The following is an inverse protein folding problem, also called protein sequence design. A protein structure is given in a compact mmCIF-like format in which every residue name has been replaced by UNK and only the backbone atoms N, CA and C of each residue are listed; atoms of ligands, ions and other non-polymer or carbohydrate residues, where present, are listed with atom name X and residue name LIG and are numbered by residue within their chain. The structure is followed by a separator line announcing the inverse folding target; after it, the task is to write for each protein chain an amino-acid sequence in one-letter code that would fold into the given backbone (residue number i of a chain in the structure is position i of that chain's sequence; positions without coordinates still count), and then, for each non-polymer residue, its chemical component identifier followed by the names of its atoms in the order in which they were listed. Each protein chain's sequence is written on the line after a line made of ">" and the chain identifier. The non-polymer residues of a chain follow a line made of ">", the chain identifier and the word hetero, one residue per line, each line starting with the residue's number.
data_IF_346313471947
#
_entry.id   IF_346313471947
#
_cell.length_a   1.000
_cell.length_b   1.000
_cell.length_c   1.000
_cell.angle_alpha   90.00
_cell.angle_beta   90.00
_cell.angle_gamma   90.00
#
_symmetry.space_group_name_H-M   'P 1'
#
loop_
_entity.id
_entity.type
_entity.pdbx_description
1 polymer ?
#
# COMPACT_ATOMS: atom_id res chain seq x y z
N UNK A 1 -4.01 -94.03 -35.85
CA UNK A 1 -2.79 -94.11 -36.17
C UNK A 1 -2.98 -93.09 -37.17
N UNK A 2 -1.85 -92.00 -37.32
CA UNK A 2 -2.27 -90.34 -36.93
C UNK A 2 -2.47 -89.38 -37.93
N UNK A 3 -3.01 -88.46 -37.88
CA UNK A 3 -2.32 -86.92 -38.86
C UNK A 3 -3.93 -86.21 -38.20
N UNK A 4 -3.82 -85.12 -37.36
CA UNK A 4 -3.25 -83.83 -37.05
C UNK A 4 -3.19 -82.96 -37.81
N UNK A 5 -3.58 -81.63 -37.59
CA UNK A 5 -3.22 -80.09 -37.95
C UNK A 5 -4.33 -79.81 -39.31
N UNK A 6 -4.61 -78.79 -39.36
CA UNK A 6 -4.56 -77.59 -38.72
C UNK A 6 -5.84 -76.65 -38.85
N UNK A 7 -6.27 -76.16 -37.60
CA UNK A 7 -7.13 -74.86 -37.38
C UNK A 7 -6.73 -73.69 -37.40
N UNK A 8 -6.79 -72.86 -38.23
CA UNK A 8 -6.15 -71.47 -37.79
C UNK A 8 -7.09 -70.25 -36.99
N UNK A 9 -6.42 -69.41 -36.30
CA UNK A 9 -7.39 -68.78 -35.34
C UNK A 9 -7.91 -67.43 -35.94
N UNK A 10 -8.07 -66.49 -34.53
CA UNK A 10 -8.04 -64.90 -34.60
C UNK A 10 -9.40 -64.64 -35.39
N UNK A 11 -10.22 -64.18 -34.76
CA UNK A 11 -11.31 -62.95 -34.80
C UNK A 11 -11.06 -62.31 -33.75
N UNK A 12 -10.79 -60.82 -34.29
CA UNK A 12 -10.72 -59.74 -34.00
C UNK A 12 -10.99 -59.37 -32.48
N UNK A 13 -10.70 -59.58 -31.17
CA UNK A 13 -10.98 -58.98 -30.42
C UNK A 13 -10.88 -57.16 -29.83
N UNK A 14 -11.82 -56.57 -30.23
CA UNK A 14 -11.69 -54.69 -30.39
C UNK A 14 -11.75 -55.03 -28.71
N UNK A 15 -11.23 -54.11 -28.11
CA UNK A 15 -11.25 -53.93 -26.76
C UNK A 15 -10.77 -52.41 -27.26
N UNK A 16 -11.60 -51.51 -26.51
CA UNK A 16 -11.79 -50.59 -26.47
C UNK A 16 -10.34 -49.73 -25.93
N UNK A 17 -9.72 -48.73 -26.34
CA UNK A 17 -8.63 -47.82 -25.47
C UNK A 17 -9.05 -47.07 -24.76
N UNK A 18 -9.25 -47.36 -23.45
CA UNK A 18 -10.00 -46.05 -22.35
C UNK A 18 -8.33 -45.81 -22.15
N UNK A 19 -8.21 -44.53 -22.91
CA UNK A 19 -7.19 -43.23 -22.38
C UNK A 19 -7.81 -42.83 -21.53
N UNK A 20 -7.74 -43.48 -20.26
CA UNK A 20 -7.89 -41.93 -18.42
C UNK A 20 -6.94 -40.98 -19.44
N UNK A 21 -7.04 -40.16 -19.47
CA UNK A 21 -6.26 -38.89 -19.31
C UNK A 21 -6.00 -38.42 -17.83
N UNK A 22 -4.99 -38.70 -17.19
CA UNK A 22 -4.37 -38.39 -16.04
C UNK A 22 -4.34 -37.07 -16.12
N UNK A 23 -5.68 -35.79 -15.51
CA UNK A 23 -5.91 -34.55 -16.09
C UNK A 23 -5.00 -33.77 -13.84
N UNK A 24 -3.46 -33.64 -14.46
CA UNK A 24 -2.93 -33.67 -13.86
C UNK A 24 -2.76 -31.89 -13.37
N UNK A 25 -3.75 -32.00 -11.81
CA UNK A 25 -4.01 -30.96 -11.16
C UNK A 25 -2.56 -30.02 -10.95
N UNK A 26 -2.26 -28.86 -11.53
CA UNK A 26 -1.75 -28.37 -12.15
C UNK A 26 -2.17 -26.91 -10.72
N UNK A 27 -1.65 -27.30 -9.30
CA UNK A 27 -2.04 -26.55 -8.25
C UNK A 27 -1.05 -24.95 -8.64
N UNK A 28 -1.55 -24.04 -9.35
CA UNK A 28 -0.81 -22.92 -9.46
C UNK A 28 -0.85 -22.54 -7.89
N UNK A 29 0.56 -22.65 -7.25
CA UNK A 29 0.44 -22.33 -6.17
C UNK A 29 0.94 -20.67 -6.58
N UNK A 30 0.00 -19.99 -5.95
CA UNK A 30 -0.63 -18.52 -5.57
C UNK A 30 1.36 -18.07 -5.15
N UNK A 31 1.58 -17.78 -5.96
CA UNK A 31 3.10 -16.89 -5.46
C UNK A 31 2.66 -15.90 -4.57
N UNK A 32 2.17 -16.07 -3.24
CA UNK A 32 2.17 -14.92 -2.60
C UNK A 32 3.41 -13.78 -2.61
N UNK A 33 3.16 -13.25 -3.44
CA UNK A 33 3.99 -11.46 -3.92
C UNK A 33 4.03 -10.76 -2.97
N UNK A 34 5.62 -11.31 -1.97
CA UNK A 34 5.19 -10.91 -0.43
C UNK A 34 5.70 -9.92 -0.43
N UNK A 35 5.05 -8.70 -0.53
CA UNK A 35 5.32 -7.14 -0.49
C UNK A 35 6.64 -6.84 0.37
N UNK A 36 7.75 -6.60 -0.32
CA UNK A 36 8.95 -6.28 -0.21
C UNK A 36 8.82 -5.45 0.93
N UNK A 37 8.91 -5.64 2.43
CA UNK A 37 9.73 -4.66 3.91
C UNK A 37 10.21 -4.01 3.16
N UNK A 38 10.39 -2.20 3.65
CA UNK A 38 10.67 -1.58 3.19
C UNK A 38 12.16 -1.56 4.05
N UNK A 39 12.99 -1.74 2.89
CA UNK A 39 14.52 -1.79 3.27
C UNK A 39 15.22 -0.72 3.51
N UNK A 40 14.14 0.46 3.10
CA UNK A 40 14.96 1.52 3.50
C UNK A 40 14.52 2.70 4.99
N UNK A 41 15.52 3.36 5.42
CA UNK A 41 14.49 4.58 6.28
C UNK A 41 14.48 6.08 5.71
N UNK A 42 14.06 6.91 6.38
CA UNK A 42 14.24 8.36 6.25
C UNK A 42 14.73 8.88 7.48
N UNK A 43 15.75 9.66 7.12
CA UNK A 43 15.97 10.68 8.09
C UNK A 43 15.80 11.80 7.49
N UNK A 44 14.75 12.80 8.41
CA UNK A 44 14.30 14.33 8.50
C UNK A 44 15.36 15.53 8.39
N UNK A 45 16.17 15.09 9.48
CA UNK A 45 17.41 15.85 10.13
C UNK A 45 18.81 14.90 9.99
N UNK A 46 19.92 15.90 10.23
CA UNK A 46 21.61 15.26 9.97
C UNK A 46 21.67 14.92 11.40
N UNK A 47 21.53 13.72 11.51
CA UNK A 47 21.59 12.68 12.85
C UNK A 47 23.50 11.85 12.77
N UNK A 48 24.09 12.37 14.17
CA UNK A 48 25.65 12.26 14.52
C UNK A 48 25.33 10.70 14.99
N UNK A 49 26.40 9.81 14.10
CA UNK A 49 26.19 8.32 14.94
C UNK A 49 27.95 7.87 15.38
N UNK A 50 28.00 7.57 15.61
CA UNK A 50 29.36 6.76 16.05
C UNK A 50 30.22 5.76 15.46
N UNK A 51 31.14 6.15 14.55
CA UNK A 51 32.14 4.67 13.53
C UNK A 51 32.79 3.96 14.62
N UNK A 52 32.80 3.04 13.39
CA UNK A 52 33.87 1.85 14.17
C UNK A 52 35.30 2.30 14.74
N UNK A 53 35.75 3.64 14.40
CA UNK A 53 36.68 4.42 15.24
C UNK A 53 36.17 4.99 16.35
N UNK A 54 34.83 4.96 16.47
CA UNK A 54 34.52 6.03 17.53
C UNK A 54 34.29 7.47 17.50
N UNK A 55 34.64 8.21 16.66
CA UNK A 55 34.33 9.18 15.67
C UNK A 55 32.92 9.28 15.36
N UNK A 56 32.47 10.96 15.70
CA UNK A 56 31.30 11.02 15.28
C UNK A 56 30.82 11.42 13.95
N UNK A 57 30.61 10.55 13.17
CA UNK A 57 29.94 10.84 11.59
C UNK A 57 28.95 11.74 11.68
N UNK A 58 28.82 12.68 10.85
CA UNK A 58 27.21 13.54 10.42
C UNK A 58 26.47 12.48 9.42
N UNK A 59 25.55 12.04 9.67
CA UNK A 59 24.58 11.30 8.76
C UNK A 59 23.47 12.41 7.77
N UNK A 60 23.84 13.22 6.40
CA UNK A 60 22.74 14.26 6.28
C UNK A 60 21.09 13.54 6.25
N UNK A 61 20.38 14.44 6.47
CA UNK A 61 19.14 14.16 6.06
C UNK A 61 18.68 13.24 4.88
N UNK A 62 17.71 12.21 4.61
CA UNK A 62 18.05 11.44 3.31
C UNK A 62 17.42 9.55 3.53
N UNK A 63 16.81 9.33 2.03
CA UNK A 63 16.85 8.28 2.69
C UNK A 63 17.72 6.91 2.67
N UNK A 64 17.96 5.89 3.07
CA UNK A 64 19.01 5.48 3.10
C UNK A 64 18.69 3.40 3.63
N UNK A 65 18.92 3.09 2.54
CA UNK A 65 18.92 1.49 2.51
C UNK A 65 19.97 1.26 3.76
N UNK A 66 19.38 0.27 4.30
CA UNK A 66 20.19 -0.25 5.97
C UNK A 66 20.26 -1.80 5.94
N UNK A 67 21.76 -2.33 6.14
CA UNK A 67 22.36 -3.47 5.99
C UNK A 67 23.29 -3.96 7.48
N UNK A 68 23.50 -5.11 7.37
CA UNK A 68 24.15 -5.23 8.76
C UNK A 68 25.68 -5.59 7.93
N UNK A 69 27.05 -5.56 8.54
CA UNK A 69 28.16 -5.86 7.75
C UNK A 69 29.04 -6.29 9.30
N UNK A 70 29.29 -7.33 9.40
CA UNK A 70 30.22 -7.88 10.48
C UNK A 70 29.94 -7.14 11.89
N UNK A 71 28.38 -6.91 11.93
CA UNK A 71 27.92 -6.46 13.12
C UNK A 71 27.72 -4.89 13.55
N UNK A 72 28.35 -4.46 12.57
CA UNK A 72 27.69 -2.61 12.45
C UNK A 72 26.60 -2.59 11.45
N UNK A 73 25.80 -1.53 11.58
CA UNK A 73 25.19 -0.59 10.45
C UNK A 73 25.74 -0.34 9.35
N UNK A 74 25.44 -0.45 7.88
CA UNK A 74 25.96 -0.16 6.73
C UNK A 74 24.88 0.34 6.22
N UNK A 75 25.00 2.12 6.06
CA UNK A 75 24.14 3.10 5.43
C UNK A 75 24.34 3.38 4.13
N UNK A 76 23.07 3.04 3.27
CA UNK A 76 23.76 3.55 1.75
C UNK A 76 22.30 4.45 1.17
N UNK A 77 23.20 5.78 0.97
CA UNK A 77 22.15 6.74 0.38
C UNK A 77 22.26 6.81 -1.04
N UNK A 78 21.46 7.71 -1.48
CA UNK A 78 21.79 8.26 -2.80
C UNK A 78 22.51 10.00 -2.65
N UNK A 79 22.98 10.27 -2.17
CA UNK A 79 23.47 11.70 -1.26
C UNK A 79 25.11 11.12 -0.99
N UNK A 80 25.24 9.83 -0.80
CA UNK A 80 26.81 9.44 -0.16
C UNK A 80 27.33 8.72 -1.20
N UNK A 81 28.39 8.97 -2.00
CA UNK A 81 29.31 8.63 -2.58
C UNK A 81 29.60 6.91 -1.84
N UNK A 82 29.59 6.91 -0.68
CA UNK A 82 30.48 5.70 -0.11
C UNK A 82 29.41 5.23 0.79
N UNK A 83 29.36 4.27 1.21
CA UNK A 83 28.62 3.48 2.42
C UNK A 83 29.14 4.14 3.90
N UNK A 84 27.76 4.65 4.28
CA UNK A 84 28.20 5.04 5.69
C UNK A 84 28.36 3.73 6.60
N UNK A 85 29.35 3.81 7.69
CA UNK A 85 29.54 2.40 8.31
C UNK A 85 28.92 2.69 9.97
N UNK A 86 28.57 2.44 11.04
CA UNK A 86 28.26 3.10 12.00
C UNK A 86 28.10 1.63 13.17
N UNK A 87 28.82 2.13 14.16
CA UNK A 87 28.50 1.09 15.57
C UNK A 87 27.34 0.99 16.03
N UNK A 88 26.83 -0.31 16.12
CA UNK A 88 25.43 -0.73 16.54
C UNK A 88 25.93 -1.48 17.53
N UNK A 89 25.03 -2.25 18.63
CA UNK A 89 25.17 -2.63 19.66
C UNK A 89 23.96 -3.65 19.31
N UNK A 90 24.57 -5.18 19.56
CA UNK A 90 23.59 -6.60 19.69
C UNK A 90 22.51 -6.74 20.80
N UNK A 91 21.33 -6.64 20.16
CA UNK A 91 20.06 -6.44 20.68
C UNK A 91 19.23 -8.04 20.50
N UNK A 92 17.91 -7.74 21.27
CA UNK A 92 16.92 -8.81 20.13
C UNK A 92 15.74 -8.26 20.23
N UNK A 93 14.71 -9.06 19.83
CA UNK A 93 13.22 -8.30 19.69
C UNK A 93 12.16 -9.78 20.01
N UNK A 94 10.99 -9.66 19.81
CA UNK A 94 10.06 -10.76 20.28
C UNK A 94 9.46 -10.38 18.59
N UNK A 95 9.24 -9.56 17.84
CA UNK A 95 8.89 -8.96 16.63
C UNK A 95 8.82 -10.30 15.31
N UNK A 96 7.98 -11.08 14.73
CA UNK A 96 8.20 -12.14 13.26
C UNK A 96 8.64 -11.64 12.29
N UNK A 97 10.15 -11.40 11.84
CA UNK A 97 10.57 -10.73 10.64
C UNK A 97 10.68 -11.93 10.18
N UNK A 98 10.61 -12.04 8.76
CA UNK A 98 11.29 -12.69 7.49
C UNK A 98 12.25 -12.36 6.61
N UNK A 99 12.56 -11.26 6.60
CA UNK A 99 13.63 -10.47 6.07
C UNK A 99 14.20 -9.42 7.18
N UNK A 100 15.30 -9.01 6.82
CA UNK A 100 16.18 -7.79 7.69
C UNK A 100 15.04 -6.57 7.68
N UNK A 101 14.52 -5.84 8.87
CA UNK A 101 13.66 -4.76 8.24
C UNK A 101 14.31 -3.54 9.33
N UNK A 102 14.18 -2.62 8.79
CA UNK A 102 15.18 -1.22 9.77
C UNK A 102 13.55 -0.28 10.00
N UNK A 103 14.71 0.15 11.14
CA UNK A 103 13.84 0.91 11.69
C UNK A 103 14.20 1.94 12.27
N UNK A 104 13.50 3.16 12.16
CA UNK A 104 14.18 4.39 12.65
C UNK A 104 12.80 5.21 13.51
N UNK A 105 13.65 6.06 14.70
CA UNK A 105 12.44 6.56 15.13
C UNK A 105 13.59 7.74 16.57
N UNK A 106 12.62 8.22 16.84
CA UNK A 106 13.19 9.40 17.24
C UNK A 106 12.57 9.44 19.11
N UNK A 107 13.63 8.53 20.51
CA UNK A 107 12.85 8.77 21.68
C UNK A 107 12.95 9.88 22.46
N UNK A 108 14.04 10.94 22.32
CA UNK A 108 14.23 12.32 23.19
C UNK A 108 14.47 13.15 22.06
N UNK A 109 14.46 14.56 22.19
CA UNK A 109 14.47 15.39 21.44
C UNK A 109 15.65 15.87 20.43
N UNK A 110 16.97 14.88 21.48
CA UNK A 110 18.55 15.01 20.48
C UNK A 110 18.49 13.35 20.61
N UNK A 111 18.25 12.18 21.04
CA UNK A 111 17.74 11.29 20.58
C UNK A 111 17.27 10.19 19.42
N UNK A 112 18.14 9.91 18.70
CA UNK A 112 17.85 9.17 17.55
C UNK A 112 17.97 7.64 17.61
N UNK A 113 17.25 6.58 17.57
CA UNK A 113 17.55 5.33 17.45
C UNK A 113 17.50 4.61 16.03
N UNK A 114 18.55 4.14 15.83
CA UNK A 114 18.27 3.17 13.80
C UNK A 114 18.63 1.92 14.58
N UNK A 115 17.43 0.69 13.94
CA UNK A 115 17.75 -0.60 14.58
C UNK A 115 17.15 -1.29 13.71
N UNK A 116 18.28 -2.26 13.20
CA UNK A 116 17.83 -3.42 12.34
C UNK A 116 17.09 -4.78 12.81
N UNK A 117 16.26 -4.83 12.56
CA UNK A 117 15.57 -6.42 13.13
C UNK A 117 15.97 -7.38 12.21
N UNK A 118 16.51 -8.29 12.52
CA UNK A 118 16.77 -9.64 11.96
C UNK A 118 16.19 -10.63 12.01
N UNK A 119 15.65 -11.98 11.11
CA UNK A 119 15.53 -13.18 11.44
C UNK A 119 15.93 -13.58 12.74
N UNK A 120 14.95 -14.69 13.59
CA UNK A 120 15.68 -15.31 14.55
C UNK A 120 15.45 -14.20 15.83
N UNK A 121 14.81 -13.20 16.01
CA UNK A 121 14.35 -12.79 16.96
C UNK A 121 16.21 -11.79 17.47
N UNK A 122 16.95 -11.41 16.36
CA UNK A 122 17.88 -10.62 17.22
C UNK A 122 18.15 -9.45 16.15
N UNK A 123 18.44 -8.23 16.92
CA UNK A 123 18.43 -6.45 16.03
C UNK A 123 19.97 -6.39 16.47
N UNK A 124 20.15 -5.41 15.21
CA UNK A 124 21.48 -4.20 15.71
C UNK A 124 20.58 -3.10 16.10
N UNK A 125 21.42 -1.92 17.01
CA UNK A 125 20.90 -1.24 17.22
C UNK A 125 21.99 0.51 17.34
N UNK A 126 21.95 0.88 16.65
CA UNK A 126 22.84 2.55 16.64
C UNK A 126 22.09 3.65 17.02
N UNK A 127 22.65 4.46 18.06
CA UNK A 127 22.21 5.43 18.47
C UNK A 127 22.96 6.14 18.72
N UNK A 128 22.05 7.85 17.92
CA UNK A 128 22.58 8.82 17.12
C UNK A 128 22.30 10.19 17.84
N UNK A 129 22.48 11.45 17.79
CA UNK A 129 21.81 12.45 18.45
C UNK A 129 21.74 13.45 17.24
N UNK A 130 21.18 14.49 17.42
CA UNK A 130 20.73 15.70 16.53
C UNK A 130 21.72 16.78 16.72
N UNK A 131 21.96 16.99 17.67
CA UNK A 131 23.23 18.11 17.90
C UNK A 131 24.30 18.02 17.89
N UNK A 132 24.38 16.75 17.69
CA UNK A 132 26.61 16.15 17.65
C UNK A 132 27.25 16.68 18.91
N UNK A 133 26.27 16.71 20.28
CA UNK A 133 26.86 17.03 21.31
C UNK A 133 27.01 15.61 22.18
N UNK A 134 27.70 14.46 22.34
CA UNK A 134 27.34 13.94 23.41
C UNK A 134 27.95 14.14 24.48
N UNK A 135 26.82 14.22 25.57
CA UNK A 135 27.46 14.40 27.00
C UNK A 135 28.73 13.64 27.43
N UNK A 136 29.63 14.21 27.70
CA UNK A 136 30.85 14.35 28.32
C UNK A 136 30.94 13.88 30.03
N UNK A 137 29.89 13.72 30.55
CA UNK A 137 29.10 13.73 31.78
C UNK A 137 29.47 11.91 31.76
N UNK A 138 30.96 11.31 32.84
CA UNK A 138 30.78 10.36 32.63
C UNK A 138 29.49 9.33 33.05
N UNK A 139 28.95 8.76 31.95
CA UNK A 139 28.09 7.20 32.01
C UNK A 139 28.33 7.06 33.59
N UNK A 140 27.49 7.48 34.47
CA UNK A 140 26.43 6.37 35.48
C UNK A 140 26.12 5.48 34.49
N UNK A 141 27.14 4.30 34.98
CA UNK A 141 26.31 3.15 34.05
C UNK A 141 25.19 2.62 34.56
N UNK A 142 24.26 3.06 34.66
CA UNK A 142 22.33 2.94 34.04
C UNK A 142 22.77 2.58 33.04
N UNK A 143 22.69 0.92 32.89
CA UNK A 143 22.29 -0.28 32.13
C UNK A 143 21.45 0.37 31.46
N UNK A 144 22.02 1.21 29.72
CA UNK A 144 20.61 1.24 29.12
C UNK A 144 20.29 0.41 28.77
N UNK A 145 19.11 -0.50 29.21
CA UNK A 145 18.38 -1.09 27.96
C UNK A 145 17.65 -0.37 27.35
N UNK A 146 18.12 -0.91 26.07
CA UNK A 146 17.76 -0.55 24.62
C UNK A 146 16.35 -0.03 24.61
N UNK A 147 16.18 0.20 23.43
CA UNK A 147 14.54 0.44 23.10
C UNK A 147 13.55 -0.23 23.95
N UNK A 148 12.33 0.39 24.56
CA UNK A 148 11.80 -0.01 25.39
C UNK A 148 11.05 -1.30 24.55
N UNK A 149 10.56 -2.29 24.85
CA UNK A 149 10.03 -3.55 23.53
C UNK A 149 8.91 -3.05 23.15
N UNK A 150 8.26 -2.08 24.27
CA UNK A 150 6.65 -1.26 23.95
C UNK A 150 7.05 -0.36 22.34
N UNK A 151 8.04 0.48 23.01
CA UNK A 151 8.50 1.09 21.80
C UNK A 151 8.51 0.58 20.11
N UNK A 152 9.47 -0.47 20.28
CA UNK A 152 9.94 -1.81 18.87
C UNK A 152 8.69 -1.95 18.48
N UNK A 153 7.78 -2.61 19.40
CA UNK A 153 6.67 -3.39 18.97
C UNK A 153 5.77 -2.03 18.19
N UNK A 154 5.65 -1.08 18.85
CA UNK A 154 4.64 0.28 18.63
C UNK A 154 5.40 0.93 16.95
N UNK A 155 6.76 0.71 16.77
CA UNK A 155 7.33 1.13 15.48
C UNK A 155 7.26 0.15 14.57
N UNK A 156 7.63 -1.02 14.59
CA UNK A 156 7.17 -1.89 13.64
C UNK A 156 5.68 -2.05 13.33
N UNK A 157 4.92 -2.02 14.14
CA UNK A 157 3.33 -2.15 13.67
C UNK A 157 3.12 -1.07 12.95
N UNK A 158 3.69 0.75 13.14
CA UNK A 158 3.47 1.51 12.19
C UNK A 158 4.45 1.31 11.13
N UNK A 159 5.33 0.76 11.25
CA UNK A 159 6.50 0.85 9.96
C UNK A 159 5.45 -0.45 8.89
N UNK A 160 4.92 -1.40 9.61
CA UNK A 160 4.09 -2.14 8.87
C UNK A 160 2.59 -1.91 8.12
N UNK A 161 2.14 -0.95 9.10
CA UNK A 161 1.29 0.23 8.59
C UNK A 161 1.74 1.10 6.85
N UNK A 162 2.87 1.66 7.31
CA UNK A 162 3.27 2.56 6.39
C UNK A 162 3.76 1.70 5.15
N UNK A 163 4.48 0.38 5.13
CA UNK A 163 4.20 -0.23 4.51
C UNK A 163 3.34 -0.84 3.37
N UNK A 164 2.18 -1.36 4.17
CA UNK A 164 1.15 -0.96 3.71
C UNK A 164 0.44 0.27 3.00
N UNK A 165 0.69 0.89 3.54
CA UNK A 165 0.75 2.23 2.92
C UNK A 165 0.84 1.87 1.45
N UNK A 166 0.83 1.73 0.50
CA UNK A 166 0.35 2.17 -0.84
C UNK A 166 1.28 2.09 -1.72
N UNK A 167 2.18 0.68 -2.10
CA UNK A 167 2.66 0.70 -3.27
C UNK A 167 1.40 0.81 -4.30
N UNK A 168 1.42 1.62 -4.82
CA UNK A 168 0.14 1.91 -5.94
C UNK A 168 1.03 1.30 -6.98
N UNK A 169 -0.09 -0.10 -7.27
CA UNK A 169 0.32 -0.64 -8.30
C UNK A 169 -0.14 0.15 -9.63
N UNK A 170 0.62 0.76 -10.44
CA UNK A 170 0.02 1.18 -12.02
C UNK A 170 -0.46 0.03 -12.59
N UNK A 171 -1.75 -0.81 -12.17
CA UNK A 171 -3.13 -0.90 -13.05
C UNK A 171 -3.72 0.15 -13.25
N UNK A 172 -3.29 0.92 -13.65
CA UNK A 172 -4.19 1.76 -14.63
C UNK A 172 -5.79 1.55 -15.68
N UNK A 173 -6.80 1.48 -14.70
CA UNK A 173 -8.02 0.87 -15.43
C UNK A 173 -8.97 2.65 -15.05
N UNK A 174 -9.36 2.59 -16.12
CA UNK A 174 -10.26 3.95 -15.97
C UNK A 174 -11.88 3.48 -15.79
N UNK A 175 -12.49 4.56 -15.01
CA UNK A 175 -13.96 4.26 -14.85
C UNK A 175 -14.51 5.78 -15.92
N UNK A 176 -15.64 5.40 -16.79
CA UNK A 176 -16.40 5.98 -17.37
C UNK A 176 -17.63 6.39 -16.79
N UNK A 177 -17.77 8.25 -16.21
CA UNK A 177 -18.86 8.57 -15.18
C UNK A 177 -19.71 9.29 -16.12
N UNK A 178 -20.70 8.94 -16.64
CA UNK A 178 -21.66 10.17 -16.94
C UNK A 178 -22.67 11.23 -16.45
N UNK A 179 -22.21 12.22 -16.13
CA UNK A 179 -22.73 13.32 -15.30
C UNK A 179 -23.79 14.58 -16.36
N UNK A 180 -25.08 14.52 -15.75
CA UNK A 180 -25.65 15.82 -16.61
C UNK A 180 -25.81 16.46 -14.96
N UNK A 181 -25.20 17.96 -15.13
CA UNK A 181 -25.68 18.96 -13.92
C UNK A 181 -26.39 19.98 -14.48
N UNK A 182 -26.76 20.96 -14.12
CA UNK A 182 -27.50 21.88 -14.88
C UNK A 182 -28.19 22.76 -13.64
N UNK A 183 -28.29 24.24 -13.71
CA UNK A 183 -28.79 25.27 -13.12
C UNK A 183 -27.20 25.47 -11.94
N UNK A 184 -26.03 25.86 -12.30
CA UNK A 184 -25.43 25.64 -11.19
C UNK A 184 -24.95 26.52 -10.96
N UNK A 185 -24.48 27.54 -9.84
CA UNK A 185 -24.42 28.81 -9.42
C UNK A 185 -23.65 29.12 -10.50
N UNK A 186 -23.57 30.50 -10.62
CA UNK A 186 -22.32 30.76 -11.51
C UNK A 186 -20.98 31.14 -11.39
N UNK A 187 -21.06 30.85 -9.94
CA UNK A 187 -19.63 31.61 -9.50
C UNK A 187 -18.78 29.46 -9.48
N UNK A 188 -19.29 28.78 -9.94
CA UNK A 188 -18.98 27.34 -10.27
C UNK A 188 -18.39 26.77 -11.40
N UNK A 189 -16.50 26.92 -11.40
CA UNK A 189 -15.73 26.98 -12.46
C UNK A 189 -16.06 25.04 -12.79
N UNK A 190 -15.43 24.63 -11.74
CA UNK A 190 -15.12 23.20 -11.83
C UNK A 190 -16.39 21.96 -11.32
N UNK A 191 -15.43 20.69 -11.57
CA UNK A 191 -16.31 19.73 -11.23
C UNK A 191 -15.03 18.67 -10.99
N UNK A 192 -14.86 18.13 -9.62
CA UNK A 192 -14.32 17.22 -9.61
C UNK A 192 -14.59 16.19 -9.09
N UNK A 193 -14.50 15.15 -9.60
CA UNK A 193 -14.69 13.56 -9.44
C UNK A 193 -13.93 12.93 -8.36
N UNK A 194 -14.54 12.02 -7.46
CA UNK A 194 -13.68 11.47 -6.67
C UNK A 194 -14.01 9.74 -6.30
N UNK A 195 -13.53 8.91 -6.81
CA UNK A 195 -13.84 7.33 -6.88
C UNK A 195 -13.31 6.57 -6.26
N UNK A 196 -14.13 5.73 -6.05
CA UNK A 196 -13.85 4.64 -4.38
C UNK A 196 -13.76 3.55 -5.36
N UNK A 197 -13.50 2.56 -5.31
CA UNK A 197 -14.00 1.05 -5.63
C UNK A 197 -13.67 0.22 -4.74
N UNK A 198 -14.37 -1.15 -4.52
CA UNK A 198 -14.72 -1.85 -3.53
C UNK A 198 -14.42 -3.39 -3.83
N UNK A 199 -14.20 -4.40 -3.22
CA UNK A 199 -14.16 -5.52 -3.00
C UNK A 199 -15.18 -6.31 -2.54
N UNK A 200 -16.32 -7.14 -2.93
CA UNK A 200 -17.00 -8.17 -2.56
C UNK A 200 -18.61 -7.64 -2.15
N UNK A 201 -19.50 -8.60 -2.27
CA UNK A 201 -20.95 -8.65 -1.86
C UNK A 201 -21.23 -8.12 -0.28
N UNK A 202 -20.29 -7.73 0.40
CA UNK A 202 -20.64 -7.55 2.31
C UNK A 202 -20.22 -6.13 2.14
N UNK A 203 -20.95 -5.17 2.39
CA UNK A 203 -20.66 -3.41 2.00
C UNK A 203 -20.75 -3.27 3.49
N UNK A 204 -20.66 -4.01 4.64
CA UNK A 204 -20.25 -4.26 6.29
C UNK A 204 -18.95 -3.84 6.69
N UNK A 205 -17.68 -4.40 5.46
CA UNK A 205 -16.29 -4.66 5.66
C UNK A 205 -15.90 -3.44 4.90
N UNK A 206 -15.27 -2.03 5.86
CA UNK A 206 -14.47 -1.25 5.88
C UNK A 206 -13.19 -0.92 4.86
N UNK A 207 -12.35 -2.74 5.12
CA UNK A 207 -11.31 -2.98 4.78
C UNK A 207 -10.82 -3.48 3.10
N UNK A 208 -12.01 -3.37 2.20
CA UNK A 208 -12.16 -3.89 1.04
C UNK A 208 -11.75 -2.60 0.08
N UNK A 209 -11.67 -1.72 0.03
CA UNK A 209 -11.16 -0.51 -0.54
C UNK A 209 -9.80 -1.25 -2.11
N UNK A 210 -10.27 -1.06 -2.96
CA UNK A 210 -9.59 -1.57 -4.03
C UNK A 210 -8.45 -0.89 -4.89
N UNK A 211 -9.35 0.67 -5.28
CA UNK A 211 -8.54 1.20 -5.17
C UNK A 211 -9.35 2.98 -5.43
N UNK A 212 -8.60 4.21 -5.50
CA UNK A 212 -9.30 5.22 -6.04
C UNK A 212 -8.79 6.13 -7.08
N UNK A 213 -9.63 6.68 -7.84
CA UNK A 213 -9.24 7.61 -8.91
C UNK A 213 -9.88 9.26 -8.64
N UNK A 214 -9.32 10.27 -9.13
CA UNK A 214 -10.17 11.77 -9.20
C UNK A 214 -9.99 11.87 -10.58
N UNK A 215 -10.89 12.83 -11.05
CA UNK A 215 -10.63 13.56 -12.30
C UNK A 215 -11.13 14.96 -11.79
N UNK A 216 -10.65 16.18 -12.71
CA UNK A 216 -11.22 17.49 -12.56
C UNK A 216 -11.75 17.84 -14.02
N UNK A 217 -13.09 18.35 -14.40
CA UNK A 217 -13.83 18.69 -15.49
C UNK A 217 -14.23 20.39 -15.53
N UNK A 218 -13.80 20.98 -16.65
CA UNK A 218 -14.59 22.21 -16.47
C UNK A 218 -16.07 22.52 -16.84
N UNK A 219 -16.32 23.41 -15.86
CA UNK A 219 -17.61 23.42 -16.02
C UNK A 219 -17.75 24.76 -17.08
N UNK A 220 -18.65 25.05 -18.01
CA UNK A 220 -19.24 25.57 -19.03
C UNK A 220 -20.88 26.11 -19.13
N UNK A 221 -20.90 27.99 -18.88
CA UNK A 221 -22.74 27.89 -19.12
C UNK A 221 -23.48 27.39 -17.97
N UNK A 222 -23.02 27.09 -16.84
CA UNK A 222 -23.54 26.97 -15.44
C UNK A 222 -23.81 25.37 -15.89
N UNK A 223 -23.96 25.15 -16.70
CA UNK A 223 -23.80 23.18 -17.18
C UNK A 223 -23.53 22.51 -17.26
N UNK A 224 -23.04 20.87 -16.55
CA UNK A 224 -22.14 20.27 -17.41
C UNK A 224 -23.02 18.69 -17.67
N UNK A 225 -22.91 18.69 -19.20
CA UNK A 225 -23.25 17.14 -19.89
C UNK A 225 -22.36 16.59 -20.75
N UNK A 226 -21.84 15.52 -20.27
CA UNK A 226 -20.44 14.71 -20.66
C UNK A 226 -20.39 13.68 -19.54
N UNK A 227 -18.79 12.97 -20.54
CA UNK A 227 -18.37 11.47 -19.72
C UNK A 227 -16.98 12.06 -18.64
N UNK A 228 -16.84 12.10 -17.47
CA UNK A 228 -16.11 12.31 -16.63
C UNK A 228 -15.16 10.96 -16.59
N UNK A 229 -13.14 10.94 -17.05
CA UNK A 229 -12.68 9.87 -16.92
C UNK A 229 -12.13 9.93 -15.80
N UNK A 230 -12.22 8.94 -15.10
CA UNK A 230 -11.79 8.97 -13.78
C UNK A 230 -10.42 8.19 -14.23
N UNK A 231 -8.99 7.92 -13.78
CA UNK A 231 -8.05 6.92 -13.99
C UNK A 231 -7.97 6.50 -12.15
N UNK A 232 -7.96 5.39 -12.39
CA UNK A 232 -7.59 4.51 -11.23
C UNK A 232 -6.40 4.24 -11.16
N UNK A 233 -5.73 3.94 -9.65
CA UNK A 233 -4.78 2.84 -9.33
C UNK A 233 -5.30 2.34 -8.25
N UNK A 234 -5.14 0.48 -8.10
CA UNK A 234 -5.69 -0.11 -7.62
C UNK A 234 -4.38 0.10 -6.59
N UNK A 235 -4.71 -0.86 -5.30
CA UNK A 235 -4.10 -0.43 -4.43
C UNK A 235 -3.22 -2.20 -4.19
N UNK A 236 -2.00 -2.02 -3.66
CA UNK A 236 -1.13 -3.01 -3.75
C UNK A 236 -1.75 -4.33 -3.24
N UNK A 237 -1.54 -5.58 -4.13
CA UNK A 237 -2.14 -6.82 -4.00
C UNK A 237 -3.30 -7.38 -4.35
N UNK A 238 -4.16 -5.82 -4.73
CA UNK A 238 -5.81 -5.96 -5.38
C UNK A 238 -5.93 -6.08 -6.41
N UNK A 239 -6.67 -7.06 -7.26
CA UNK A 239 -6.40 -6.61 -8.57
C UNK A 239 -8.21 -6.27 -8.86
N UNK A 240 -7.70 -5.22 -10.05
CA UNK A 240 -9.07 -4.21 -10.61
C UNK A 240 -10.00 -5.10 -11.14
N UNK A 241 -9.89 -6.60 -11.40
CA UNK A 241 -10.81 -7.72 -11.81
C UNK A 241 -11.78 -7.46 -10.52
N UNK A 242 -11.49 -8.06 -9.10
CA UNK A 242 -12.03 -7.77 -7.85
C UNK A 242 -12.96 -6.58 -7.35
N UNK A 243 -13.13 -5.84 -8.32
CA UNK A 243 -13.97 -4.56 -8.33
C UNK A 243 -15.21 -4.99 -8.54
N UNK A 244 -16.12 -5.30 -7.87
CA UNK A 244 -18.00 -5.30 -8.20
C UNK A 244 -18.75 -4.01 -7.70
N UNK A 245 -17.87 -3.41 -6.91
CA UNK A 245 -18.80 -2.10 -6.80
C UNK A 245 -17.85 -0.79 -6.72
N UNK A 246 -18.39 0.25 -7.37
CA UNK A 246 -17.70 1.47 -7.08
C UNK A 246 -18.99 3.01 -6.55
N UNK A 247 -18.18 3.76 -5.83
CA UNK A 247 -18.35 5.07 -4.99
C UNK A 247 -18.12 6.44 -5.82
N UNK A 248 -18.67 7.16 -6.11
CA UNK A 248 -17.87 8.53 -6.98
C UNK A 248 -18.67 9.64 -5.72
N UNK A 249 -18.01 10.17 -5.62
CA UNK A 249 -18.03 11.78 -5.13
C UNK A 249 -17.85 12.91 -6.05
N UNK A 250 -19.11 13.58 -6.22
CA UNK A 250 -19.32 15.02 -6.56
C UNK A 250 -18.43 15.85 -5.89
N UNK A 251 -17.46 16.68 -6.14
CA UNK A 251 -17.19 18.20 -5.84
C UNK A 251 -16.91 19.11 -6.46
N UNK A 252 -17.95 20.30 -6.14
CA UNK A 252 -18.47 21.67 -7.02
C UNK A 252 -17.20 22.54 -6.61
N UNK A 253 -16.12 23.29 -7.58
CA UNK A 253 -15.40 24.10 -6.64
C UNK A 253 -15.59 25.62 -7.69
N UNK A 254 -15.32 26.64 -6.48
CA UNK A 254 -15.58 28.25 -7.06
C UNK A 254 -14.33 28.12 -6.86
N UNK A 255 -13.95 29.48 -8.02
CA UNK A 255 -12.58 30.10 -8.03
C UNK A 255 -12.09 30.90 -6.40
N UNK A 256 -11.05 30.61 -6.04
CA UNK A 256 -10.91 31.31 -4.28
C UNK A 256 -11.44 30.03 -3.37
N UNK A 257 -12.22 29.75 -3.59
CA UNK A 257 -12.12 28.84 -2.44
C UNK A 257 -11.90 27.39 -2.95
N UNK A 258 -10.92 26.51 -1.71
CA UNK A 258 -10.86 25.12 -2.58
C UNK A 258 -11.91 24.44 -2.25
N UNK A 259 -11.98 23.09 -3.20
CA UNK A 259 -13.03 22.05 -2.97
C UNK A 259 -13.89 21.82 -1.83
N UNK A 260 -15.09 22.29 -2.01
CA UNK A 260 -15.90 21.72 -0.84
C UNK A 260 -16.63 20.41 -1.08
N UNK A 261 -16.56 19.59 0.20
CA UNK A 261 -17.63 18.74 -0.13
C UNK A 261 -18.85 19.06 -0.01
N UNK A 262 -19.72 18.97 -0.52
CA UNK A 262 -21.51 19.03 -0.88
C UNK A 262 -21.51 18.87 0.89
N UNK A 263 -22.29 19.95 1.66
CA UNK A 263 -22.91 20.18 3.17
C UNK A 263 -23.58 18.25 2.67
N UNK A 264 -23.89 17.57 3.99
CA UNK A 264 -24.52 16.01 3.84
C UNK A 264 -25.93 16.35 3.75
N UNK A 265 -26.65 15.18 3.49
CA UNK A 265 -27.33 14.77 3.63
C UNK A 265 -28.93 14.84 3.28
N UNK A 266 -29.66 15.16 2.01
CA UNK A 266 -30.95 14.96 1.40
C UNK A 266 -31.29 13.25 2.05
N UNK A 267 -32.60 12.93 2.14
CA UNK A 267 -33.48 11.59 2.25
C UNK A 267 -33.68 11.29 0.67
N UNK A 268 -33.63 10.33 0.17
CA UNK A 268 -34.20 10.36 -1.15
C UNK A 268 -35.81 9.96 -0.67
N UNK A 269 -36.70 10.87 -1.44
CA UNK A 269 -37.83 11.03 -1.39
C UNK A 269 -38.71 9.34 -2.17
N UNK A 270 -39.07 8.74 -1.69
CA UNK A 270 -39.25 7.25 -1.39
C UNK A 270 -38.46 6.24 -2.04
N UNK A 271 -39.10 5.08 -2.26
CA UNK A 271 -38.56 3.48 -2.11
C UNK A 271 -36.72 3.78 -2.67
N UNK A 272 -36.44 4.09 -3.23
CA UNK A 272 -34.92 3.92 -3.99
C UNK A 272 -33.90 4.15 -3.42
N UNK A 273 -32.92 3.23 -3.24
CA UNK A 273 -31.58 3.06 -2.95
C UNK A 273 -30.99 4.26 -3.17
N UNK A 274 -29.96 4.57 -2.13
CA UNK A 274 -29.29 5.96 -1.85
C UNK A 274 -28.44 6.24 -3.24
N UNK A 275 -28.75 7.61 -3.59
CA UNK A 275 -28.04 7.92 -4.70
C UNK A 275 -26.32 7.49 -4.83
N UNK A 276 -26.19 7.06 -4.27
CA UNK A 276 -24.65 7.13 -4.41
C UNK A 276 -24.26 5.22 -4.93
N UNK A 277 -25.21 4.61 -5.20
CA UNK A 277 -25.33 3.15 -6.21
C UNK A 277 -25.33 3.40 -7.35
N UNK A 278 -24.56 2.99 -8.27
CA UNK A 278 -24.60 2.35 -9.79
C UNK A 278 -24.84 1.42 -9.64
N UNK A 279 -25.35 0.99 -10.36
CA UNK A 279 -25.30 -0.31 -11.12
C UNK A 279 -24.27 -0.59 -12.55
N UNK A 280 -23.71 -1.59 -12.88
CA UNK A 280 -22.91 -1.75 -14.08
C UNK A 280 -23.64 -1.27 -15.49
N UNK A 281 -24.62 -0.36 -15.28
CA UNK A 281 -25.84 -0.67 -16.30
C UNK A 281 -25.58 0.15 -17.11
N UNK A 282 -24.66 1.69 -16.72
CA UNK A 282 -24.32 2.50 -17.83
C UNK A 282 -25.27 3.51 -17.57
N UNK A 283 -26.01 3.83 -16.43
CA UNK A 283 -27.31 4.77 -15.93
C UNK A 283 -26.86 6.23 -16.15
N UNK A 284 -27.13 7.21 -16.62
CA UNK A 284 -26.76 8.66 -16.42
C UNK A 284 -26.84 9.15 -14.78
N UNK A 285 -25.61 9.72 -13.71
CA UNK A 285 -26.59 10.50 -13.01
C UNK A 285 -26.87 11.62 -13.22
N UNK A 286 -28.04 11.21 -13.03
CA UNK A 286 -28.95 13.19 -12.77
C UNK A 286 -28.81 13.75 -11.23
N UNK A 287 -28.37 14.54 -11.07
CA UNK A 287 -28.70 15.47 -9.86
C UNK A 287 -28.98 16.93 -10.44
N UNK A 288 -30.78 16.97 -10.24
CA UNK A 288 -30.71 18.13 -9.59
C UNK A 288 -31.03 18.91 -8.40
N UNK A 289 -29.44 19.54 -8.74
CA UNK A 289 -29.03 20.44 -7.23
C UNK A 289 -30.47 21.40 -7.35
N UNK A 290 -31.07 20.95 -6.50
CA UNK A 290 -32.23 22.15 -6.01
C UNK A 290 -30.86 22.09 -4.27
N UNK A 291 -30.43 23.61 -4.59
CA UNK A 291 -29.51 24.59 -3.54
C UNK A 291 -30.17 25.84 -3.57
N UNK A 292 -30.87 25.99 -2.85
CA UNK A 292 -30.90 28.32 -2.73
C UNK A 292 -29.86 27.70 -1.35
N UNK A 293 -28.89 28.37 -1.66
CA UNK A 293 -27.66 28.85 -0.25
C UNK A 293 -27.99 30.62 0.35
N UNK A 294 -28.92 30.37 1.36
CA UNK A 294 -28.33 31.60 2.52
C UNK A 294 -27.09 32.44 2.74
#
# INVERSE_FOLDING_TARGET
>A
MPTSHTMLAFGLAGILGWTGILTSCTSRSLNEETNPLPTAITLDRTTYFVSQTGEDIPVPPGTYEVSSEHGYLQLTGETTDHPLIITAHPTTHEETVTVPTPLSFSEQDDLHVLMLLLPDGKALEATGSYSGIRSRATHVTKKRTGASRATVKQQFDRARLTSRARVTIKAHFTLRVPIQLSHLDPDIDKLKLQCWTHSGNDATKYDRRIGEGESVANIANRQYQGTVVVMFNASQGKEPEDADQYYCGILLHKPGIGFRQPGKHGTPLGNQKPAWLVSADGTPFRIHAQGSVN
#
